data_IF_919578042758
#
_entry.id   IF_919578042758
#
_cell.length_a   1.000
_cell.length_b   1.000
_cell.length_c   1.000
_cell.angle_alpha   90.00
_cell.angle_beta   90.00
_cell.angle_gamma   90.00
#
_symmetry.space_group_name_H-M   'P 1'
#
loop_
_entity.id
_entity.type
_entity.pdbx_description
1 polymer ?
#
# COMPACT_ATOMS: atom_id res chain seq x y z
N UNK A 1 16.02 1.27 25.37
CA UNK A 1 14.88 -0.29 25.12
C UNK A 1 14.08 -0.52 23.53
N UNK A 2 14.87 -1.01 23.24
CA UNK A 2 15.01 -1.33 21.82
C UNK A 2 13.41 -1.04 20.86
N UNK A 3 13.52 -0.22 20.05
CA UNK A 3 12.59 -0.17 18.92
C UNK A 3 11.98 -1.86 18.59
N UNK A 4 13.17 -2.61 18.41
CA UNK A 4 12.26 -3.69 17.70
C UNK A 4 11.37 -4.16 18.51
N UNK A 5 11.21 -4.01 19.60
CA UNK A 5 10.22 -5.13 20.75
C UNK A 5 8.97 -4.42 20.30
N UNK A 6 8.71 -2.93 19.90
CA UNK A 6 7.35 -2.35 19.51
C UNK A 6 7.29 -3.01 18.67
N UNK A 7 8.00 -3.09 17.51
CA UNK A 7 7.43 -3.72 15.99
C UNK A 7 6.63 -5.16 16.30
N UNK A 8 7.61 -6.26 17.08
CA UNK A 8 7.30 -7.40 17.38
C UNK A 8 5.84 -7.33 17.75
N UNK A 9 5.30 -6.72 18.86
CA UNK A 9 3.89 -6.84 19.88
C UNK A 9 3.05 -5.70 18.42
N UNK A 10 3.13 -4.92 17.61
CA UNK A 10 2.71 -4.45 16.95
C UNK A 10 1.98 -5.81 15.27
N UNK A 11 2.90 -6.14 15.07
CA UNK A 11 2.70 -7.15 14.12
C UNK A 11 2.07 -8.64 14.52
N UNK A 12 2.53 -8.72 16.01
CA UNK A 12 1.21 -9.73 16.66
C UNK A 12 -0.13 -9.58 16.79
N UNK A 13 0.08 -7.86 16.95
CA UNK A 13 -1.74 -7.40 16.47
C UNK A 13 -2.25 -7.46 15.53
N UNK A 14 -1.45 -6.82 14.27
CA UNK A 14 -1.99 -7.39 12.86
C UNK A 14 -2.43 -8.67 12.91
N UNK A 15 -1.48 -9.76 13.16
CA UNK A 15 -1.54 -11.21 12.74
C UNK A 15 -3.33 -11.60 13.44
N UNK A 16 -3.62 -11.49 14.79
CA UNK A 16 -4.46 -11.37 15.07
C UNK A 16 -5.54 -11.21 14.27
N UNK A 17 -5.81 -9.71 13.97
CA UNK A 17 -6.84 -9.47 13.06
C UNK A 17 -6.87 -9.89 11.41
N UNK A 18 -5.68 -9.72 11.18
CA UNK A 18 -5.50 -10.86 9.86
C UNK A 18 -6.41 -12.06 9.83
N UNK A 19 -6.51 -13.26 11.15
CA UNK A 19 -7.59 -14.56 10.82
C UNK A 19 -8.51 -14.12 11.05
N UNK A 20 -9.31 -12.76 11.30
CA UNK A 20 -10.48 -12.73 11.40
C UNK A 20 -11.29 -11.72 10.52
N UNK A 21 -10.09 -11.32 9.52
CA UNK A 21 -10.73 -10.00 8.43
C UNK A 21 -11.11 -10.38 7.38
N UNK A 22 -12.90 -9.79 6.93
CA UNK A 22 -13.19 -10.46 5.55
C UNK A 22 -12.10 -9.97 4.60
N UNK A 23 -11.39 -9.02 4.78
CA UNK A 23 -10.36 -8.17 3.88
C UNK A 23 -9.09 -8.18 4.37
N UNK A 24 -8.30 -8.71 3.76
CA UNK A 24 -6.56 -9.34 4.21
C UNK A 24 -5.70 -7.87 4.23
N UNK A 25 -5.52 -7.82 2.64
CA UNK A 25 -5.50 -6.20 1.46
C UNK A 25 -4.78 -5.11 2.85
N UNK A 26 -5.97 -4.37 3.71
CA UNK A 26 -5.21 -3.49 4.56
C UNK A 26 -4.67 -3.71 5.36
N UNK A 27 -4.76 -5.03 6.42
CA UNK A 27 -3.88 -5.54 7.36
C UNK A 27 -2.57 -5.87 6.54
N UNK A 28 -2.54 -7.01 5.44
CA UNK A 28 -1.35 -6.35 5.17
C UNK A 28 -0.54 -5.74 4.90
N UNK A 29 -1.50 -4.46 4.05
CA UNK A 29 -0.52 -3.21 4.17
C UNK A 29 0.29 -2.94 5.04
N UNK A 30 -0.66 -2.90 6.31
CA UNK A 30 -0.25 -2.47 7.61
C UNK A 30 0.59 -3.04 8.07
N UNK A 31 0.77 -4.70 7.94
CA UNK A 31 1.61 -5.60 8.65
C UNK A 31 3.27 -4.95 7.60
N UNK A 32 3.51 -4.45 6.22
CA UNK A 32 4.43 -4.42 5.38
C UNK A 32 4.95 -2.92 6.33
N UNK A 33 3.86 -1.88 6.50
CA UNK A 33 4.64 -0.84 6.93
C UNK A 33 5.58 -0.91 8.71
N UNK A 34 4.69 -1.80 9.52
CA UNK A 34 5.25 -2.39 10.70
C UNK A 34 6.84 -2.72 9.80
N UNK A 35 7.12 -3.74 8.98
CA UNK A 35 7.82 -4.56 8.84
C UNK A 35 9.08 -3.91 8.10
N UNK A 36 8.93 -2.44 7.40
CA UNK A 36 9.48 -1.87 6.56
C UNK A 36 10.42 -0.85 7.99
N UNK A 37 9.82 -0.44 8.85
CA UNK A 37 10.11 0.74 9.95
C UNK A 37 11.09 -0.25 10.98
N UNK A 38 10.93 -1.35 10.64
CA UNK A 38 11.93 -2.64 11.66
C UNK A 38 12.58 -2.79 10.52
N UNK A 39 13.42 -2.45 9.34
CA UNK A 39 14.25 -2.63 8.50
C UNK A 39 14.00 -3.64 8.23
N UNK A 40 13.08 -4.42 8.02
CA UNK A 40 12.95 -5.96 7.27
C UNK A 40 11.84 -5.95 6.38
N UNK A 41 13.06 -4.80 5.37
CA UNK A 41 12.45 -4.74 3.63
C UNK A 41 12.04 -5.89 2.81
N UNK A 42 12.80 -7.21 3.04
CA UNK A 42 11.98 -7.83 1.92
C UNK A 42 10.79 -8.98 2.52
N UNK A 43 10.56 -8.63 3.62
CA UNK A 43 9.38 -8.68 4.47
C UNK A 43 8.50 -8.24 4.19
N UNK A 44 8.52 -7.42 4.09
CA UNK A 44 7.47 -5.53 3.63
C UNK A 44 7.39 -6.30 2.39
N UNK A 45 7.92 -6.11 1.33
CA UNK A 45 7.94 -6.51 0.45
C UNK A 45 6.97 -7.78 -0.46
N UNK A 46 7.29 -8.85 0.20
CA UNK A 46 6.45 -10.37 0.31
C UNK A 46 5.29 -10.29 0.27
N UNK A 47 4.88 -9.51 2.07
CA UNK A 47 3.78 -9.28 2.37
C UNK A 47 2.70 -8.07 1.66
N UNK A 48 3.41 -7.27 1.13
CA UNK A 48 2.92 -6.45 -0.11
C UNK A 48 2.52 -7.11 -1.67
N UNK A 49 3.36 -7.99 -1.63
CA UNK A 49 2.63 -8.98 -2.90
C UNK A 49 1.40 -10.19 -2.54
N UNK A 50 1.66 -10.62 -1.33
CA UNK A 50 0.62 -11.32 -0.91
C UNK A 50 -1.39 -10.61 -0.91
N UNK A 51 -1.01 -9.40 -0.35
CA UNK A 51 -1.73 -7.63 -0.54
C UNK A 51 -2.58 -7.97 -1.47
N UNK A 52 -1.82 -7.54 -2.74
CA UNK A 52 -2.08 -7.75 -3.97
C UNK A 52 -2.65 -8.83 -4.47
N UNK A 53 -2.16 -10.41 -4.09
CA UNK A 53 -3.11 -11.64 -4.60
C UNK A 53 -4.29 -11.17 -3.98
N UNK A 54 -4.58 -10.89 -2.52
CA UNK A 54 -5.98 -11.08 -1.95
C UNK A 54 -6.73 -9.79 -2.86
N UNK A 55 -5.90 -9.02 -2.88
CA UNK A 55 -6.73 -7.67 -4.19
C UNK A 55 -7.61 -8.44 -5.33
N UNK A 56 -6.62 -9.06 -6.07
CA UNK A 56 -6.71 -9.84 -7.52
C UNK A 56 -8.41 -10.69 -7.45
N UNK A 57 -8.31 -11.27 -6.02
CA UNK A 57 -10.05 -12.03 -5.99
C UNK A 57 -10.77 -11.00 -5.91
N UNK A 58 -10.70 -9.84 -5.26
CA UNK A 58 -11.78 -8.78 -5.22
C UNK A 58 -12.14 -8.08 -6.75
N UNK A 59 -10.90 -8.00 -7.34
CA UNK A 59 -11.14 -7.09 -8.53
C UNK A 59 -12.04 -8.35 -9.46
N UNK A 60 -11.77 -9.57 -9.38
CA UNK A 60 -12.29 -10.46 -10.25
C UNK A 60 -14.04 -10.41 -9.80
N UNK A 61 -14.30 -9.55 -8.76
CA UNK A 61 -15.67 -9.66 -8.73
C UNK A 61 -16.14 -8.35 -9.04
N UNK A 62 -16.20 -7.24 -8.14
CA UNK A 62 -16.78 -6.13 -8.01
C UNK A 62 -16.04 -5.06 -6.77
N UNK A 63 -14.75 -4.63 -7.74
CA UNK A 63 -14.12 -3.39 -6.84
C UNK A 63 -14.39 -1.97 -6.18
N UNK A 64 -14.68 -1.82 -4.98
CA UNK A 64 -15.43 -0.55 -4.97
C UNK A 64 -13.95 0.52 -4.64
N UNK A 65 -14.53 1.99 -4.55
CA UNK A 65 -13.19 3.06 -4.66
C UNK A 65 -11.98 2.87 -3.54
N UNK A 66 -12.68 2.23 -2.15
CA UNK A 66 -11.42 1.69 -1.31
C UNK A 66 -10.43 0.42 -1.33
N UNK A 67 -11.15 -0.24 -2.60
CA UNK A 67 -10.17 -1.45 -2.94
C UNK A 67 -8.80 -0.76 -3.96
N UNK A 68 -9.23 -0.27 -4.97
CA UNK A 68 -8.28 0.84 -5.57
C UNK A 68 -7.28 1.54 -4.89
N UNK A 69 -7.92 2.23 -4.12
CA UNK A 69 -6.95 3.48 -3.32
C UNK A 69 -6.44 2.33 -2.27
N UNK A 70 -6.56 1.33 -1.78
CA UNK A 70 -5.24 -0.07 -0.87
C UNK A 70 -5.03 -0.70 -1.85
N UNK A 71 -4.99 -0.65 -3.42
CA UNK A 71 -3.64 -1.45 -4.17
C UNK A 71 -3.03 -0.09 -4.52
N UNK A 72 -3.64 0.60 -4.74
CA UNK A 72 -2.52 2.40 -5.32
C UNK A 72 -1.59 1.54 -3.83
N UNK A 73 -1.50 2.43 -2.85
CA UNK A 73 -0.81 2.29 -1.47
C UNK A 73 0.24 1.39 -1.72
N UNK A 74 -0.30 0.07 -1.64
CA UNK A 74 0.93 -0.96 -2.34
C UNK A 74 1.34 -0.99 -2.99
N UNK A 75 0.62 -1.06 -4.47
CA UNK A 75 1.53 -0.47 -5.63
C UNK A 75 2.70 0.42 -5.19
N UNK A 76 2.31 2.04 -4.34
CA UNK A 76 3.45 2.41 -4.18
C UNK A 76 4.46 2.35 -3.28
N UNK A 77 4.06 1.53 -2.35
CA UNK A 77 5.54 0.85 -1.49
C UNK A 77 6.28 -0.02 -2.06
N UNK A 78 5.19 -1.12 -3.09
CA UNK A 78 6.36 -1.73 -4.25
C UNK A 78 7.24 -0.76 -5.05
N UNK A 79 7.01 0.04 -4.97
CA UNK A 79 7.59 1.18 -5.91
C UNK A 79 7.40 1.72 -7.12
N UNK A 80 6.01 0.80 -7.57
CA UNK A 80 4.69 0.80 -8.65
C UNK A 80 4.20 2.47 -9.12
N UNK A 81 4.69 3.16 -8.93
CA UNK A 81 4.12 4.39 -8.76
C UNK A 81 3.26 4.48 -10.15
N UNK A 82 3.92 4.48 -11.35
CA UNK A 82 2.68 4.86 -12.25
C UNK A 82 1.54 3.57 -12.54
N UNK A 83 1.61 2.64 -11.83
CA UNK A 83 0.30 2.12 -11.51
C UNK A 83 -0.46 2.11 -10.57
N UNK A 84 0.22 2.58 -9.28
CA UNK A 84 -0.74 3.36 -8.33
C UNK A 84 -1.05 4.59 -8.81
N UNK A 85 -0.54 5.32 -9.76
CA UNK A 85 -1.42 6.43 -10.10
C UNK A 85 -2.13 6.05 -11.06
N UNK A 86 -2.24 5.44 -11.82
CA UNK A 86 -3.21 4.80 -12.68
C UNK A 86 -4.70 4.43 -11.67
N UNK A 87 -4.48 4.00 -10.84
CA UNK A 87 -5.56 3.16 -9.74
C UNK A 87 -6.26 4.54 -9.38
N UNK A 88 -5.31 5.44 -8.67
CA UNK A 88 -5.90 6.45 -8.13
C UNK A 88 -6.75 7.72 -9.11
N UNK A 89 -6.69 7.60 -10.02
CA UNK A 89 -6.68 8.64 -10.97
C UNK A 89 -8.43 7.93 -11.65
N UNK A 90 -8.42 6.35 -11.83
CA UNK A 90 -9.71 5.82 -11.89
C UNK A 90 -10.55 6.14 -11.14
N UNK A 91 -10.03 6.34 -9.85
CA UNK A 91 -11.06 6.41 -8.27
C UNK A 91 -11.08 7.80 -8.38
N UNK A 92 -10.79 8.80 -8.80
CA UNK A 92 -11.07 10.15 -9.07
C UNK A 92 -12.11 10.41 -10.65
N UNK A 93 -12.04 9.38 -11.07
CA UNK A 93 -13.07 9.94 -12.18
C UNK A 93 -14.38 9.12 -11.96
N UNK A 94 -14.30 8.11 -11.17
CA UNK A 94 -15.82 7.46 -10.85
C UNK A 94 -16.40 8.74 -9.42
N UNK A 95 -15.15 8.85 -8.22
CA UNK A 95 -15.70 10.01 -7.75
C UNK A 95 -14.54 10.83 -6.78
N UNK A 96 -14.97 12.28 -7.88
CA UNK A 96 -14.26 12.82 -7.97
C UNK A 96 -13.76 13.96 -6.47
N UNK A 97 -14.82 13.55 -5.88
CA UNK A 97 -15.11 13.85 -3.57
C UNK A 97 -13.78 13.08 -3.31
N UNK A 98 -13.55 12.06 -3.74
CA UNK A 98 -12.88 10.68 -2.86
C UNK A 98 -11.34 11.24 -1.95
N UNK A 99 -11.51 12.22 -0.84
CA UNK A 99 -10.46 12.92 -0.90
C UNK A 99 -9.16 12.08 -0.13
N UNK A 100 -9.17 10.83 -0.18
CA UNK A 100 -8.25 9.99 0.03
C UNK A 100 -7.09 9.44 -0.98
N UNK A 101 -8.01 9.36 -2.31
CA UNK A 101 -7.65 9.58 -3.31
C UNK A 101 -6.93 10.41 -4.06
N UNK A 102 -7.22 11.44 -3.32
CA UNK A 102 -6.47 12.81 -4.16
C UNK A 102 -5.29 13.17 -3.25
N UNK A 103 -5.07 12.95 -1.85
CA UNK A 103 -4.01 12.80 -0.89
C UNK A 103 -2.93 11.89 -1.55
N UNK A 104 -3.84 10.85 -2.10
CA UNK A 104 -2.79 9.55 -2.06
C UNK A 104 -2.03 9.70 -4.05
N UNK A 105 -2.42 10.73 -4.78
CA UNK A 105 -2.79 11.11 -5.52
C UNK A 105 -1.24 11.83 -6.04
N UNK A 106 -1.38 12.80 -5.09
CA UNK A 106 -0.80 13.70 -4.72
C UNK A 106 1.01 13.18 -4.40
N UNK A 107 1.07 12.11 -3.55
CA UNK A 107 1.96 11.95 -2.96
C UNK A 107 2.64 10.76 -4.04
N UNK A 108 2.17 10.12 -4.79
CA UNK A 108 2.75 9.69 -5.92
C UNK A 108 3.43 10.39 -7.17
N UNK A 109 2.93 11.54 -7.14
CA UNK A 109 3.28 12.22 -8.12
C UNK A 109 4.74 13.17 -7.43
N UNK A 110 4.94 13.37 -6.22
CA UNK A 110 5.76 13.93 -5.78
C UNK A 110 6.96 12.68 -5.91
N UNK A 111 6.68 11.60 -4.88
CA UNK A 111 7.97 10.46 -5.62
C UNK A 111 8.57 10.55 -6.76
N UNK A 112 7.22 10.40 -7.78
CA UNK A 112 7.64 10.23 -9.09
C UNK A 112 8.52 11.26 -9.88
N UNK A 113 8.36 12.55 -9.22
CA UNK A 113 8.93 13.58 -9.61
C UNK A 113 10.17 13.72 -9.10
N UNK A 114 10.63 13.09 -7.35
CA UNK A 114 11.94 12.86 -6.96
C UNK A 114 12.52 11.37 -7.57
N UNK A 115 11.96 10.70 -7.98
CA UNK A 115 12.79 9.89 -8.83
C UNK A 115 13.28 9.83 -10.38
N UNK A 116 12.78 11.32 -10.70
CA UNK A 116 12.70 11.55 -12.27
C UNK A 116 14.47 12.76 -12.22
N UNK A 117 14.26 13.18 -10.80
CA UNK A 117 15.05 14.41 -10.54
C UNK A 117 16.62 13.52 -9.97
N UNK A 118 16.35 12.39 -9.22
CA UNK A 118 17.41 11.54 -8.87
C UNK A 118 18.18 10.90 -10.22
N UNK A 119 17.65 10.27 -10.96
CA UNK A 119 18.14 9.60 -12.23
C UNK A 119 18.60 11.06 -13.14
N UNK A 120 18.86 12.33 -12.99
CA UNK A 120 18.79 13.30 -13.68
C UNK A 120 20.13 13.72 -13.48
N UNK A 121 20.93 13.29 -12.17
CA UNK A 121 21.91 13.80 -11.19
C UNK A 121 23.17 13.16 -11.92
N UNK A 122 24.13 14.09 -12.43
CA UNK A 122 25.39 13.41 -13.33
C UNK A 122 26.46 12.93 -12.61
#
# INVERSE_FOLDING_TARGET
ETDSGHHDEALALVDVKLQSAALKAPWLQRKAEILSAAGREAEAESVLKEALEDLDTIFKRRPVPIHRVTRARILRQLGRLDEARSELEIVLQQAPGYETARRELDLVRELQEEEKQEDQKP
#
